data_IF_310850143561
#
_entry.id   IF_310850143561
#
_cell.length_a   1.000
_cell.length_b   1.000
_cell.length_c   1.000
_cell.angle_alpha   90.00
_cell.angle_beta   90.00
_cell.angle_gamma   90.00
#
_symmetry.space_group_name_H-M   'P 1'
#
loop_
_entity.id
_entity.type
_entity.pdbx_description
1 polymer ?
#
# COMPACT_ATOMS: atom_id res chain seq x y z
N UNK A 1 8.84 -11.13 57.40
CA UNK A 1 8.27 -10.59 56.11
C UNK A 1 7.18 -11.49 55.61
N UNK A 2 5.89 -10.75 55.86
CA UNK A 2 4.41 -11.22 55.21
C UNK A 2 5.12 -11.04 53.55
N UNK A 3 5.18 -12.09 53.21
CA UNK A 3 5.47 -12.05 51.44
C UNK A 3 4.32 -11.51 51.09
N UNK A 4 3.76 -10.44 50.54
CA UNK A 4 3.03 -9.21 50.14
C UNK A 4 2.18 -9.98 49.77
N UNK A 5 0.61 -9.79 50.12
CA UNK A 5 -0.91 -10.52 49.39
C UNK A 5 -0.40 -10.43 47.72
N UNK A 6 -1.12 -12.04 47.82
CA UNK A 6 -1.00 -12.33 46.26
C UNK A 6 -1.62 -11.09 45.16
N UNK A 7 -2.84 -10.16 45.69
CA UNK A 7 -3.36 -8.83 45.44
C UNK A 7 -1.83 -7.90 44.86
N UNK A 8 -1.26 -7.54 45.70
CA UNK A 8 -0.23 -6.65 45.42
C UNK A 8 1.04 -6.66 44.56
N UNK A 9 1.23 -8.41 44.48
CA UNK A 9 1.77 -9.12 42.88
C UNK A 9 1.16 -8.81 41.90
N UNK A 10 -0.10 -9.10 41.93
CA UNK A 10 -0.72 -9.24 40.89
C UNK A 10 -0.83 -7.44 40.50
N UNK A 11 -1.23 -6.63 41.15
CA UNK A 11 -1.68 -5.41 40.84
C UNK A 11 -0.15 -4.97 40.10
N UNK A 12 1.21 -4.86 40.82
CA UNK A 12 2.47 -4.59 39.73
C UNK A 12 2.63 -5.20 38.86
N UNK A 13 2.38 -6.18 38.68
CA UNK A 13 2.42 -7.09 37.42
C UNK A 13 1.81 -6.39 36.17
N UNK A 14 0.02 -6.42 36.76
CA UNK A 14 -1.03 -5.44 35.91
C UNK A 14 0.11 -4.06 35.57
N UNK A 15 0.46 -3.33 36.67
CA UNK A 15 0.91 -2.03 35.97
C UNK A 15 2.21 -1.90 35.30
N UNK A 16 2.80 -3.00 35.74
CA UNK A 16 4.10 -3.09 34.41
C UNK A 16 3.75 -3.71 33.38
N UNK A 17 3.01 -4.09 32.81
CA UNK A 17 2.06 -5.18 31.87
C UNK A 17 1.62 -3.67 31.31
N UNK A 18 0.63 -2.85 31.64
CA UNK A 18 -0.07 -1.84 31.08
C UNK A 18 0.89 -0.53 30.91
N UNK A 19 1.74 -0.37 31.64
CA UNK A 19 3.17 0.76 30.82
C UNK A 19 3.72 -0.19 29.53
N UNK A 20 4.31 -1.43 29.86
CA UNK A 20 4.75 -2.26 28.81
C UNK A 20 3.95 -1.94 27.44
N UNK A 21 2.68 -2.27 27.09
CA UNK A 21 1.66 -2.35 26.17
C UNK A 21 1.49 -1.14 26.20
N UNK A 22 1.24 0.21 26.68
CA UNK A 22 1.15 1.63 26.40
C UNK A 22 2.83 1.92 25.60
N UNK A 23 3.45 1.70 25.77
CA UNK A 23 4.78 1.89 25.01
C UNK A 23 5.24 1.11 23.80
N UNK A 24 4.43 0.03 23.72
CA UNK A 24 4.76 -0.75 22.44
C UNK A 24 3.36 -0.77 21.47
N UNK A 25 2.03 -0.64 21.73
CA UNK A 25 1.33 -0.72 21.35
C UNK A 25 1.21 0.29 19.88
N UNK A 26 1.67 2.13 19.85
CA UNK A 26 2.24 2.41 19.03
C UNK A 26 2.78 2.31 18.00
N UNK A 27 3.80 1.36 18.32
CA UNK A 27 4.93 0.94 17.63
C UNK A 27 4.13 -0.27 16.68
N UNK A 28 3.33 -0.85 17.45
CA UNK A 28 2.67 -1.95 16.35
C UNK A 28 1.54 -1.32 15.50
N UNK A 29 1.08 -0.13 15.79
CA UNK A 29 -0.42 0.35 15.19
C UNK A 29 0.85 0.36 13.97
N UNK A 30 1.56 1.70 14.12
CA UNK A 30 2.45 1.26 12.88
C UNK A 30 2.45 0.86 11.95
N UNK A 31 3.45 -0.16 12.11
CA UNK A 31 3.73 -1.23 11.48
C UNK A 31 2.51 -2.22 10.78
N UNK A 32 1.34 -2.25 11.64
CA UNK A 32 0.06 -2.85 10.68
C UNK A 32 -0.03 -1.90 10.07
N UNK A 33 -0.40 -0.50 10.28
CA UNK A 33 -1.05 0.64 9.61
C UNK A 33 -0.22 0.73 7.92
N UNK A 34 1.28 0.65 7.82
CA UNK A 34 2.65 0.39 7.47
C UNK A 34 1.82 -0.71 6.01
N UNK A 35 1.84 -1.76 6.54
CA UNK A 35 1.43 -3.31 6.26
C UNK A 35 -0.04 -2.86 5.30
N UNK A 36 -0.74 -2.80 6.18
CA UNK A 36 -2.49 -2.16 5.29
C UNK A 36 -2.46 -1.50 4.02
N UNK A 37 -1.43 -0.06 4.16
CA UNK A 37 -1.33 0.81 3.36
C UNK A 37 -0.78 0.51 2.08
N UNK A 38 0.57 -0.70 2.71
CA UNK A 38 1.27 -1.32 0.96
C UNK A 38 0.38 -2.17 0.20
N UNK A 39 -0.48 -3.19 1.03
CA UNK A 39 -1.66 -4.26 0.80
C UNK A 39 -2.48 -3.26 -0.08
N UNK A 40 -3.09 -2.38 0.10
CA UNK A 40 -4.12 -1.41 -0.61
C UNK A 40 -3.67 -0.82 -1.36
N UNK A 41 -2.26 -0.25 -1.89
CA UNK A 41 -1.97 0.40 -3.28
C UNK A 41 -1.34 -0.74 -4.15
N UNK A 42 -0.52 -1.85 -3.58
CA UNK A 42 -0.51 -3.11 -4.59
C UNK A 42 -2.04 -3.50 -5.15
N UNK A 43 -3.30 -3.82 -4.48
CA UNK A 43 -4.41 -4.33 -4.63
C UNK A 43 -4.83 -3.19 -5.99
N UNK A 44 -4.74 -1.51 -5.57
CA UNK A 44 -5.47 -0.72 -6.41
C UNK A 44 -4.64 -0.87 -7.62
N UNK A 45 -2.99 -1.09 -7.50
CA UNK A 45 -2.04 -1.00 -9.24
C UNK A 45 -2.82 -2.48 -9.83
N UNK A 46 -2.96 -3.74 -8.83
CA UNK A 46 -2.84 -5.04 -9.77
C UNK A 46 -4.52 -4.93 -10.40
N UNK A 47 -5.41 -4.14 -9.44
CA UNK A 47 -6.69 -4.03 -10.43
C UNK A 47 -7.35 -3.50 -11.30
N UNK A 48 -6.60 -2.04 -11.41
CA UNK A 48 -6.79 -1.08 -12.53
C UNK A 48 -5.99 -1.34 -13.65
N UNK A 49 -4.08 -1.81 -13.57
CA UNK A 49 -3.42 -1.73 -14.51
C UNK A 49 -4.04 -2.71 -15.81
N UNK A 50 -4.66 -4.03 -15.18
CA UNK A 50 -4.87 -5.05 -16.56
C UNK A 50 -6.16 -4.20 -17.09
N UNK A 51 -7.35 -3.34 -17.08
CA UNK A 51 -8.32 -2.68 -17.15
C UNK A 51 -7.44 -1.81 -18.13
N UNK A 52 -6.63 -1.18 -18.06
CA UNK A 52 -5.89 0.10 -18.72
C UNK A 52 -5.52 -0.71 -20.15
N UNK A 53 -4.90 -2.24 -19.91
CA UNK A 53 -4.85 -2.53 -20.72
C UNK A 53 -5.49 -3.31 -21.64
N UNK A 54 -6.85 -3.99 -21.33
CA UNK A 54 -8.05 -4.44 -22.23
C UNK A 54 -9.10 -3.67 -22.46
N UNK A 55 -9.35 -2.79 -21.96
CA UNK A 55 -10.13 -0.99 -22.40
C UNK A 55 -9.48 -0.38 -24.16
N UNK A 56 -10.16 -0.01 -24.89
CA UNK A 56 -10.10 0.63 -25.64
C UNK A 56 -9.80 1.94 -25.43
N UNK A 57 -8.58 2.37 -26.15
CA UNK A 57 -8.04 4.01 -25.76
C UNK A 57 -8.37 4.83 -25.79
N UNK A 58 -9.77 4.62 -26.80
CA UNK A 58 -10.96 5.97 -26.82
C UNK A 58 -12.31 5.78 -25.71
N UNK A 59 -12.07 5.08 -24.99
CA UNK A 59 -12.72 4.64 -23.82
C UNK A 59 -12.77 6.09 -22.99
N UNK A 60 -13.84 6.44 -22.26
CA UNK A 60 -14.13 7.21 -21.15
C UNK A 60 -13.81 6.60 -20.01
N UNK A 61 -13.89 5.36 -20.28
CA UNK A 61 -13.52 4.30 -19.00
C UNK A 61 -12.21 3.92 -18.60
N UNK A 62 -11.46 3.81 -19.91
CA UNK A 62 -10.02 4.00 -19.71
C UNK A 62 -9.17 4.96 -19.12
N UNK A 63 -9.76 5.96 -19.72
CA UNK A 63 -9.53 7.06 -19.51
C UNK A 63 -9.70 8.04 -17.98
N UNK A 64 -10.92 7.39 -17.43
CA UNK A 64 -11.15 7.79 -15.93
C UNK A 64 -10.55 6.60 -15.16
N UNK A 65 -10.40 5.28 -15.47
CA UNK A 65 -9.42 4.61 -15.12
C UNK A 65 -7.59 5.19 -14.63
N UNK A 66 -7.26 5.65 -15.82
CA UNK A 66 -5.84 6.12 -15.50
C UNK A 66 -5.81 7.40 -14.88
N UNK A 67 -6.72 8.25 -14.93
CA UNK A 67 -6.89 9.31 -13.49
C UNK A 67 -7.07 9.14 -12.55
N UNK A 68 -7.70 8.30 -12.15
CA UNK A 68 -8.00 7.51 -10.71
C UNK A 68 -6.75 7.11 -10.60
N UNK A 69 -6.45 5.93 -11.16
CA UNK A 69 -4.62 5.78 -10.96
C UNK A 69 -3.71 6.60 -10.60
N UNK A 70 -3.68 7.40 -11.58
CA UNK A 70 -3.00 8.56 -11.12
C UNK A 70 -3.13 9.96 -10.10
N UNK A 71 -4.32 10.32 -9.99
CA UNK A 71 -4.62 10.81 -8.47
C UNK A 71 -4.41 10.33 -7.08
N UNK A 72 -5.05 8.90 -6.94
CA UNK A 72 -4.30 7.87 -6.38
C UNK A 72 -3.02 7.55 -5.90
N UNK A 73 -2.47 7.33 -6.90
CA UNK A 73 -0.89 7.42 -6.61
C UNK A 73 0.27 8.91 -6.15
N UNK A 74 -0.97 9.98 -7.16
CA UNK A 74 -0.21 11.23 -6.17
C UNK A 74 -0.72 11.67 -4.95
N UNK A 75 -1.67 11.06 -4.36
CA UNK A 75 -2.25 11.44 -2.90
C UNK A 75 -1.55 10.44 -1.88
N UNK A 76 -1.31 8.96 -2.54
CA UNK A 76 -0.60 8.09 -1.53
C UNK A 76 0.67 8.52 -1.49
N UNK A 77 1.43 9.09 -2.01
CA UNK A 77 3.06 8.94 -2.23
C UNK A 77 2.88 10.64 -1.75
N UNK A 78 2.39 11.72 -1.90
CA UNK A 78 2.29 12.75 -0.78
C UNK A 78 1.57 12.63 1.34
N UNK A 79 1.69 11.37 1.19
CA UNK A 79 0.54 10.86 2.49
C UNK A 79 1.98 9.93 2.89
N UNK A 80 2.93 9.20 1.89
CA UNK A 80 3.56 8.59 2.59
C UNK A 80 4.94 9.00 3.02
N UNK A 81 5.78 8.24 4.04
CA UNK A 81 6.81 8.30 4.71
C UNK A 81 7.66 7.07 4.68
N UNK A 82 7.06 5.59 4.12
CA UNK A 82 7.60 4.33 4.30
C UNK A 82 7.81 3.92 2.92
N UNK A 83 9.24 3.77 3.17
CA UNK A 83 10.06 3.34 1.61
C UNK A 83 9.38 2.22 1.45
N UNK A 84 9.32 1.02 2.11
CA UNK A 84 8.52 0.24 1.07
C UNK A 84 7.13 0.22 0.45
N UNK A 85 6.28 2.01 1.03
CA UNK A 85 5.12 1.46 0.44
C UNK A 85 5.77 2.62 -1.13
N UNK A 86 6.98 3.30 -0.89
CA UNK A 86 7.44 4.30 -2.52
C UNK A 86 7.97 3.65 -3.51
N UNK A 87 8.42 2.60 -3.46
CA UNK A 87 9.04 1.30 -4.36
C UNK A 87 7.09 0.64 -5.11
N UNK A 88 6.60 0.72 -4.44
CA UNK A 88 5.18 0.39 -5.23
C UNK A 88 4.34 1.42 -6.05
N UNK A 89 4.74 3.08 -5.60
CA UNK A 89 4.29 3.78 -5.95
C UNK A 89 5.15 3.97 -7.18
N UNK A 90 6.23 4.27 -7.03
CA UNK A 90 7.21 4.22 -8.47
C UNK A 90 7.00 3.52 -9.70
N UNK A 91 6.35 2.04 -8.84
CA UNK A 91 6.59 0.96 -9.88
C UNK A 91 4.75 1.50 -10.81
N UNK A 92 3.83 1.79 -9.72
CA UNK A 92 2.22 2.39 -10.65
C UNK A 92 2.60 3.48 -11.22
N UNK A 93 3.24 4.62 -10.76
CA UNK A 93 3.92 5.92 -11.68
C UNK A 93 4.86 5.32 -12.60
N UNK A 94 5.08 4.83 -13.23
CA UNK A 94 6.05 3.57 -14.11
C UNK A 94 4.57 3.23 -14.96
N UNK A 95 4.04 2.17 -14.69
CA UNK A 95 3.16 2.02 -14.88
C UNK A 95 2.02 3.38 -15.76
N UNK A 96 1.33 3.73 -14.99
CA UNK A 96 0.42 5.03 -15.15
C UNK A 96 1.07 6.24 -16.60
N UNK A 97 2.80 6.21 -16.58
CA UNK A 97 3.54 6.96 -17.44
C UNK A 97 3.92 6.22 -18.59
N UNK A 98 3.24 4.78 -18.96
CA UNK A 98 3.94 4.12 -20.01
C UNK A 98 2.10 4.03 -20.64
N UNK A 99 0.87 4.57 -19.93
CA UNK A 99 -0.31 4.66 -20.30
C UNK A 99 -0.47 6.14 -21.03
N UNK A 100 -0.50 6.21 -22.15
CA UNK A 100 -1.00 7.46 -23.14
C UNK A 100 -2.64 7.75 -22.86
N UNK A 101 -3.26 8.98 -23.00
CA UNK A 101 -4.66 9.09 -23.16
C UNK A 101 -4.68 9.31 -24.77
N UNK A 102 -5.99 8.69 -25.29
CA UNK A 102 -6.15 8.44 -26.61
C UNK A 102 -5.46 7.87 -27.27
N UNK A 103 -4.22 6.94 -26.67
CA UNK A 103 -3.53 5.89 -27.80
C UNK A 103 -3.80 4.76 -27.08
N UNK A 104 -3.69 3.91 -28.05
CA UNK A 104 -3.40 2.50 -27.73
C UNK A 104 -1.67 2.43 -27.03
N UNK A 105 -2.17 0.94 -26.27
CA UNK A 105 -0.46 1.07 -25.67
C UNK A 105 0.00 -0.02 -26.60
N UNK A 106 1.45 0.51 -26.88
CA UNK A 106 2.33 -0.39 -28.06
C UNK A 106 2.54 -2.00 -27.24
N UNK A 107 2.50 -3.09 -27.86
CA UNK A 107 2.43 -4.24 -27.96
C UNK A 107 3.71 -4.49 -26.74
N UNK A 108 4.86 -3.49 -26.75
CA UNK A 108 6.44 -3.48 -26.02
C UNK A 108 5.73 -2.71 -24.45
N UNK A 109 5.36 -2.07 -24.69
CA UNK A 109 4.56 -1.63 -23.19
C UNK A 109 3.54 -1.93 -22.83
N UNK A 110 2.82 -2.88 -23.26
CA UNK A 110 2.06 -3.99 -22.82
C UNK A 110 2.98 -4.95 -22.23
N UNK A 111 3.72 -5.22 -22.60
CA UNK A 111 4.90 -6.76 -22.38
C UNK A 111 5.60 -6.09 -20.72
N UNK A 112 6.20 -4.48 -21.40
CA UNK A 112 7.06 -4.03 -19.90
C UNK A 112 6.12 -3.79 -18.57
N UNK A 113 4.90 -3.74 -19.11
CA UNK A 113 3.53 -2.81 -18.11
C UNK A 113 3.00 -4.68 -17.44
N UNK A 114 3.25 -5.34 -17.75
CA UNK A 114 2.97 -7.27 -17.57
C UNK A 114 4.17 -7.38 -16.47
N UNK A 115 5.40 -6.81 -16.83
CA UNK A 115 7.04 -7.51 -16.29
C UNK A 115 6.90 -6.35 -15.12
N UNK A 116 6.49 -5.63 -14.84
CA UNK A 116 6.36 -4.65 -13.97
C UNK A 116 5.29 -5.25 -12.86
N UNK A 117 4.03 -5.46 -13.21
CA UNK A 117 3.26 -5.78 -12.56
C UNK A 117 3.51 -6.98 -11.68
N UNK A 118 4.18 -8.09 -12.06
CA UNK A 118 4.62 -9.47 -11.78
C UNK A 118 5.89 -9.01 -11.10
N UNK A 119 6.43 -8.10 -11.01
CA UNK A 119 7.57 -8.25 -10.61
C UNK A 119 7.02 -7.34 -9.06
N UNK A 120 6.06 -6.49 -8.48
CA UNK A 120 5.43 -6.44 -7.64
C UNK A 120 5.31 -7.80 -6.65
N UNK A 121 5.51 -7.34 -5.33
CA UNK A 121 4.89 -8.56 -4.47
C UNK A 121 3.94 -9.08 -4.17
N UNK A 122 3.50 -10.26 -4.03
CA UNK A 122 2.56 -11.22 -4.05
C UNK A 122 1.98 -10.86 -2.63
N UNK A 123 0.60 -10.35 -2.71
CA UNK A 123 -0.03 -9.98 -1.29
C UNK A 123 -0.25 -11.17 -1.09
#
# INVERSE_FOLDING_TARGET
>A
MEIGSLAEWVTGFAEVLAVSVALFLPSWERRRATREKRLRTLRTIRRLTPRLLTLPATSDERSGDLRMLQTFLMVTDMMNIDPGVEDVIDTGQQIASMVHQGQPVSDHDAAAIRALLDSLPSS
#
